data_IF_707066197536
#
_entry.id   IF_707066197536
#
_cell.length_a   1.000
_cell.length_b   1.000
_cell.length_c   1.000
_cell.angle_alpha   90.00
_cell.angle_beta   90.00
_cell.angle_gamma   90.00
#
_symmetry.space_group_name_H-M   'P 1'
#
loop_
_entity.id
_entity.type
_entity.pdbx_description
1 polymer ?
#
# COMPACT_ATOMS: atom_id res chain seq x y z
N UNK A 1 -10.77 22.03 3.89
CA UNK A 1 -10.02 21.26 3.31
C UNK A 1 -10.58 21.14 2.08
N UNK A 2 -9.65 21.38 0.80
CA UNK A 2 -9.84 21.38 -0.30
C UNK A 2 -9.91 19.92 -0.92
N UNK A 3 -10.19 19.02 -1.73
CA UNK A 3 -11.04 17.96 -2.23
C UNK A 3 -9.35 17.01 -2.39
N UNK A 4 -8.31 17.94 -3.20
CA UNK A 4 -7.21 17.74 -3.43
C UNK A 4 -6.47 17.58 -2.37
N UNK A 5 -6.83 18.41 -1.04
CA UNK A 5 -5.83 18.23 0.43
C UNK A 5 -5.85 17.31 0.99
N UNK A 6 -7.22 16.42 0.56
CA UNK A 6 -8.22 15.42 1.76
C UNK A 6 -7.41 13.93 0.59
N UNK A 7 -7.38 13.89 -0.71
CA UNK A 7 -6.32 12.83 -1.50
C UNK A 7 -5.18 13.10 -1.19
N UNK A 8 -4.26 13.87 -1.24
CA UNK A 8 -2.78 13.70 -0.72
C UNK A 8 -2.64 13.36 0.32
N UNK A 9 -3.44 13.62 1.37
CA UNK A 9 -3.12 13.40 2.68
C UNK A 9 -3.63 11.60 2.76
N UNK A 10 -4.10 11.08 1.94
CA UNK A 10 -4.42 10.04 1.86
C UNK A 10 -3.47 9.30 1.72
N UNK A 11 -2.67 10.17 0.28
CA UNK A 11 -1.47 9.61 -0.06
C UNK A 11 -0.20 8.89 0.94
N UNK A 12 -0.56 10.11 1.68
CA UNK A 12 0.74 10.67 2.76
C UNK A 12 0.34 9.08 3.62
N UNK A 13 -0.89 9.51 4.34
CA UNK A 13 -1.04 8.34 5.30
C UNK A 13 -1.00 7.06 4.95
N UNK A 14 -1.28 6.47 3.91
CA UNK A 14 -0.72 5.36 2.97
C UNK A 14 0.89 5.22 3.57
N UNK A 15 0.96 5.76 2.61
CA UNK A 15 3.18 5.98 2.62
C UNK A 15 3.74 5.86 3.92
N UNK A 16 3.33 6.31 5.03
CA UNK A 16 3.90 6.98 6.53
C UNK A 16 3.56 5.12 7.38
N UNK A 17 2.25 5.03 7.29
CA UNK A 17 1.51 3.86 7.80
C UNK A 17 2.58 3.11 8.52
N UNK A 18 3.40 1.83 7.47
CA UNK A 18 4.30 1.31 8.01
C UNK A 18 5.20 1.38 8.86
N UNK A 19 6.11 2.68 8.55
CA UNK A 19 7.38 2.78 9.36
C UNK A 19 6.69 3.55 10.95
N UNK A 20 5.36 4.10 10.48
CA UNK A 20 5.21 4.56 12.13
C UNK A 20 3.82 3.37 12.55
N UNK A 21 3.52 2.82 12.62
CA UNK A 21 2.81 1.59 13.00
C UNK A 21 3.65 0.44 13.26
N UNK A 22 4.66 0.15 12.53
CA UNK A 22 5.97 -1.03 13.13
C UNK A 22 6.74 -0.48 13.67
N UNK A 23 7.72 0.61 13.02
CA UNK A 23 8.76 1.03 13.54
C UNK A 23 9.06 1.97 15.07
N UNK A 24 7.51 2.65 14.77
CA UNK A 24 7.40 3.79 15.97
C UNK A 24 6.48 2.92 17.00
N UNK A 25 5.56 2.43 16.41
CA UNK A 25 4.78 2.18 17.71
C UNK A 25 4.74 0.77 18.10
N UNK A 26 4.64 -0.26 17.88
CA UNK A 26 4.88 -1.56 17.52
C UNK A 26 5.87 -2.02 18.24
N UNK A 27 6.17 -3.87 18.26
CA UNK A 27 7.03 -4.16 19.27
C UNK A 27 8.74 -4.10 18.80
N UNK A 28 8.56 -3.78 17.10
CA UNK A 28 10.09 -3.74 16.65
C UNK A 28 10.80 -2.28 17.06
N UNK A 29 9.82 -1.11 17.51
CA UNK A 29 9.57 0.54 17.75
C UNK A 29 9.83 0.55 19.17
N UNK A 30 8.73 1.59 19.61
CA UNK A 30 8.24 1.85 21.03
C UNK A 30 7.92 0.52 22.22
N UNK A 31 7.52 -0.60 21.66
CA UNK A 31 6.42 -1.60 22.15
C UNK A 31 5.17 -0.72 22.77
N UNK A 32 4.90 0.10 22.48
CA UNK A 32 3.40 0.30 23.00
C UNK A 32 2.19 -0.28 22.79
N UNK A 33 2.56 -1.35 21.49
CA UNK A 33 1.50 -1.69 21.08
C UNK A 33 1.87 -2.88 21.20
N UNK A 34 1.29 -4.28 21.13
CA UNK A 34 1.77 -5.04 21.01
C UNK A 34 1.47 -5.99 19.77
N UNK A 35 1.30 -6.72 19.15
CA UNK A 35 1.87 -7.42 17.68
C UNK A 35 -0.06 -7.67 17.19
N UNK A 36 -1.10 -8.33 17.79
CA UNK A 36 -2.25 -7.97 17.76
C UNK A 36 -2.89 -6.66 17.33
N UNK A 37 -1.99 -5.53 18.03
CA UNK A 37 -2.57 -4.06 17.74
C UNK A 37 -1.82 -3.57 16.88
N UNK A 38 -0.70 -3.98 16.66
CA UNK A 38 0.19 -3.27 15.20
C UNK A 38 -0.50 -3.64 14.48
N UNK A 39 -0.83 -5.07 13.54
CA UNK A 39 -1.45 -5.35 12.71
C UNK A 39 -2.81 -4.23 12.33
N UNK A 40 -3.70 -4.62 13.69
CA UNK A 40 -4.97 -4.26 13.36
C UNK A 40 -5.10 -2.63 13.13
N UNK A 41 -3.83 -1.94 13.82
CA UNK A 41 -3.89 -0.43 13.91
C UNK A 41 -3.21 -0.21 12.06
N UNK A 42 -2.30 -1.19 11.35
CA UNK A 42 -1.82 -0.63 10.09
C UNK A 42 -2.97 -1.23 9.47
N UNK A 43 -3.82 -1.83 9.53
CA UNK A 43 -4.95 -2.44 8.74
C UNK A 43 -6.01 -1.05 8.31
N UNK A 44 -6.39 -0.17 9.24
CA UNK A 44 -7.23 0.54 9.65
C UNK A 44 -6.25 2.02 9.14
N UNK A 45 -5.50 2.24 9.00
CA UNK A 45 -4.60 3.14 8.46
C UNK A 45 -4.24 2.99 7.08
N UNK A 46 -3.78 1.94 6.60
CA UNK A 46 -3.70 1.67 5.31
C UNK A 46 -4.30 1.52 4.27
N UNK A 47 -5.98 1.77 4.52
CA UNK A 47 -6.99 1.89 4.19
C UNK A 47 -6.74 3.04 3.12
N UNK A 48 -6.39 4.16 3.25
CA UNK A 48 -6.42 5.11 3.13
C UNK A 48 -5.55 5.26 1.70
N UNK A 49 -5.08 3.98 0.82
CA UNK A 49 -4.38 3.43 0.06
C UNK A 49 -5.62 3.43 -1.32
N UNK A 50 -6.53 2.89 -1.09
CA UNK A 50 -7.86 2.32 -1.88
C UNK A 50 -8.75 3.69 -1.67
N UNK A 51 -8.46 4.81 -1.52
CA UNK A 51 -9.47 5.63 -0.61
C UNK A 51 -8.70 6.74 -1.92
N UNK A 52 -6.99 6.98 -1.60
CA UNK A 52 -6.42 7.92 -2.40
C UNK A 52 -6.78 7.82 -4.02
N UNK A 53 -6.24 6.37 -4.14
CA UNK A 53 -6.48 6.21 -5.49
C UNK A 53 -8.10 5.88 -5.74
N UNK A 54 -8.90 5.97 -5.29
CA UNK A 54 -10.35 6.30 -5.60
C UNK A 54 -10.98 7.88 -5.43
N UNK A 55 -10.45 8.75 -4.65
CA UNK A 55 -10.20 10.18 -4.83
C UNK A 55 -9.89 10.72 -6.33
N UNK A 56 -8.66 10.02 -6.79
CA UNK A 56 -8.07 10.17 -7.79
C UNK A 56 -9.25 9.75 -8.99
N UNK A 57 -9.27 8.02 -9.23
CA UNK A 57 -10.45 7.59 -10.40
C UNK A 57 -11.69 8.60 -10.51
N UNK A 58 -11.90 9.54 -9.29
CA UNK A 58 -13.05 10.24 -9.25
C UNK A 58 -12.79 11.98 -10.08
N UNK A 59 -11.68 12.22 -10.57
CA UNK A 59 -11.21 13.49 -11.36
C UNK A 59 -11.26 12.68 -12.57
N UNK A 60 -10.65 11.96 -12.79
CA UNK A 60 -10.15 10.97 -14.35
C UNK A 60 -10.02 9.71 -14.21
N UNK A 61 -11.53 8.65 -14.80
CA UNK A 61 -11.30 8.11 -14.38
C UNK A 61 -10.71 6.80 -16.06
N UNK A 62 -10.26 5.83 -15.56
CA UNK A 62 -10.51 4.64 -16.65
C UNK A 62 -9.97 3.43 -16.19
N UNK A 63 -9.97 2.20 -17.10
CA UNK A 63 -10.35 1.15 -16.77
C UNK A 63 -9.16 0.32 -16.05
N UNK A 64 -7.82 0.91 -16.17
CA UNK A 64 -7.31 0.28 -15.35
C UNK A 64 -7.21 0.83 -13.97
N UNK A 65 -7.51 2.18 -13.36
CA UNK A 65 -7.62 2.54 -12.34
C UNK A 65 -8.31 1.92 -11.17
N UNK A 66 -9.78 1.35 -12.43
CA UNK A 66 -10.74 0.51 -11.81
C UNK A 66 -10.38 -0.64 -11.24
N UNK A 67 -9.67 -1.62 -12.29
CA UNK A 67 -8.92 -2.99 -12.48
C UNK A 67 -8.04 -2.51 -10.70
N UNK A 68 -7.53 -1.73 -11.09
CA UNK A 68 -6.40 -1.68 -9.73
C UNK A 68 -6.66 -1.29 -8.63
N UNK A 69 -7.97 -0.61 -8.37
CA UNK A 69 -8.50 -0.35 -7.00
C UNK A 69 -9.69 -1.93 -6.51
N UNK A 70 -10.26 -2.85 -7.57
CA UNK A 70 -10.59 -4.22 -7.36
C UNK A 70 -10.13 -4.79 -6.92
N UNK A 71 -8.50 -5.41 -7.84
CA UNK A 71 -7.60 -5.87 -6.68
C UNK A 71 -7.01 -5.56 -5.22
N UNK A 72 -6.53 -4.26 -5.47
CA UNK A 72 -6.23 -3.67 -4.34
C UNK A 72 -6.95 -3.87 -3.15
N UNK A 73 -8.34 -3.56 -3.23
CA UNK A 73 -9.43 -3.69 -2.08
C UNK A 73 -9.44 -5.21 -1.48
N UNK A 74 -9.72 -5.80 -2.74
CA UNK A 74 -9.93 -7.58 -2.32
C UNK A 74 -8.47 -8.16 -2.10
N UNK A 75 -7.27 -7.74 -2.05
CA UNK A 75 -6.17 -7.98 -1.45
C UNK A 75 -5.88 -7.48 -0.40
N UNK A 76 -6.11 -6.61 0.03
CA UNK A 76 -6.06 -5.55 1.48
C UNK A 76 -7.11 -6.63 2.49
N UNK A 77 -8.12 -7.04 2.18
CA UNK A 77 -9.03 -7.90 3.00
C UNK A 77 -8.61 -8.99 3.03
N UNK A 78 -7.36 -9.86 2.24
CA UNK A 78 -7.39 -10.76 2.51
C UNK A 78 -5.89 -10.50 3.44
N UNK A 79 -5.01 -9.39 3.32
CA UNK A 79 -3.90 -9.39 3.82
C UNK A 79 -4.01 -9.22 5.25
N UNK A 80 -5.30 -8.05 5.96
CA UNK A 80 -6.05 -8.26 7.07
C UNK A 80 -6.53 -9.40 7.71
N UNK A 81 -6.53 -10.72 7.06
CA UNK A 81 -6.72 -11.98 7.33
C UNK A 81 -5.73 -12.45 7.46
N UNK A 82 -4.47 -12.63 7.08
CA UNK A 82 -3.04 -13.34 7.11
C UNK A 82 -2.57 -12.48 8.34
N UNK A 83 -2.60 -11.19 8.39
CA UNK A 83 -1.77 -10.84 9.83
C UNK A 83 -2.91 -11.22 11.26
N UNK A 84 -4.25 -11.42 11.33
CA UNK A 84 -4.83 -11.53 12.37
C UNK A 84 -4.78 -12.97 12.63
N UNK A 85 -4.17 -14.18 11.42
CA UNK A 85 -3.95 -15.59 11.61
C UNK A 85 -2.26 -15.10 12.17
N UNK A 86 -1.46 -14.26 11.97
CA UNK A 86 -0.03 -14.09 12.28
C UNK A 86 0.06 -13.84 13.82
N UNK A 87 -0.95 -13.26 14.15
CA UNK A 87 -1.05 -12.48 15.79
C UNK A 87 -1.01 -14.12 16.76
N UNK A 88 -1.70 -15.13 16.12
CA UNK A 88 -1.52 -16.26 16.45
C UNK A 88 -0.44 -17.11 16.43
N UNK A 89 0.77 -17.45 17.18
CA UNK A 89 2.10 -19.20 16.78
C UNK A 89 1.12 -19.84 16.32
N UNK A 90 -0.53 -20.21 17.04
CA UNK A 90 -0.72 -21.63 16.22
C UNK A 90 -0.51 -21.39 14.51
N UNK A 91 -0.72 -19.92 13.85
CA UNK A 91 -1.29 -20.31 12.35
C UNK A 91 -0.34 -19.81 11.63
N UNK A 92 0.99 -19.09 12.05
CA UNK A 92 2.09 -18.31 11.34
C UNK A 92 2.52 -19.03 10.65
N UNK A 93 2.59 -20.40 10.08
CA UNK A 93 2.91 -20.84 8.85
C UNK A 93 1.69 -20.56 7.71
N UNK A 94 0.28 -20.85 8.07
CA UNK A 94 -0.76 -20.25 7.35
C UNK A 94 -0.54 -18.87 6.96
N UNK A 95 -0.47 -17.99 8.38
CA UNK A 95 -0.23 -16.15 8.12
C UNK A 95 0.57 -15.86 6.82
N UNK A 96 2.05 -16.90 6.74
CA UNK A 96 2.97 -16.44 5.85
C UNK A 96 2.31 -17.09 4.69
N UNK A 97 2.52 -17.83 4.58
CA UNK A 97 1.75 -18.39 3.06
C UNK A 97 0.55 -17.48 2.08
N UNK A 98 -0.34 -17.16 3.20
CA UNK A 98 -1.73 -16.09 2.85
C UNK A 98 -1.18 -14.73 2.46
N UNK A 99 0.34 -14.16 3.56
CA UNK A 99 0.59 -13.27 3.04
C UNK A 99 1.69 -13.20 2.11
N UNK A 100 2.01 -13.92 1.59
CA UNK A 100 3.01 -13.50 -0.04
C UNK A 100 1.97 -13.57 -1.59
N UNK A 101 0.82 -13.84 -0.91
CA UNK A 101 -0.50 -13.84 -2.15
C UNK A 101 -0.79 -12.75 -1.86
N UNK A 102 -1.54 -12.56 -0.41
CA UNK A 102 -2.11 -11.22 -0.15
C UNK A 102 -1.16 -9.56 -0.46
N UNK A 103 -0.23 -9.91 0.03
CA UNK A 103 0.74 -8.49 -0.34
C UNK A 103 1.52 -8.46 -1.75
N UNK A 104 1.71 -9.82 -2.53
CA UNK A 104 1.96 -9.23 -4.18
C UNK A 104 0.77 -8.85 -4.97
N UNK A 105 -0.04 -8.87 -4.60
CA UNK A 105 -1.72 -8.90 -5.02
C UNK A 105 -1.72 -7.31 -4.94
N UNK A 106 -1.42 -6.65 -3.82
CA UNK A 106 -1.69 -5.66 -3.08
C UNK A 106 -0.61 -4.47 -4.05
N UNK A 107 0.56 -5.35 -4.16
CA UNK A 107 1.37 -4.26 -5.12
C UNK A 107 1.66 -4.45 -6.69
N UNK A 108 0.43 -5.72 -6.88
CA UNK A 108 -0.13 -5.78 -8.46
C UNK A 108 -1.41 -4.78 -8.29
N UNK A 109 -2.44 -4.44 -7.70
CA UNK A 109 -3.46 -3.48 -8.19
C UNK A 109 -2.44 -1.98 -7.67
N UNK A 110 -2.02 -2.12 -6.71
CA UNK A 110 -1.09 -0.80 -7.05
C UNK A 110 -0.25 -0.29 -8.35
N UNK A 111 0.56 -1.57 -9.34
CA UNK A 111 0.87 -1.43 -10.51
C UNK A 111 -0.26 -1.19 -11.39
N UNK A 112 -1.13 -1.71 -11.40
CA UNK A 112 -2.17 -1.33 -12.14
C UNK A 112 -2.87 0.14 -12.23
N UNK A 113 -3.00 0.29 -11.06
CA UNK A 113 -3.15 1.87 -10.23
C UNK A 113 -2.48 2.86 -11.04
N UNK A 114 -1.24 2.65 -11.13
CA UNK A 114 0.27 3.78 -11.56
C UNK A 114 -0.16 3.52 -12.35
N UNK A 115 -0.49 2.33 -13.56
CA UNK A 115 -0.64 1.94 -14.86
C UNK A 115 -1.80 3.30 -15.80
N UNK A 116 -2.99 2.96 -14.34
CA UNK A 116 -3.94 3.96 -14.56
C UNK A 116 -3.41 5.39 -14.45
N UNK A 117 -3.23 6.07 -13.55
CA UNK A 117 -2.62 7.48 -13.03
C UNK A 117 -1.65 7.85 -14.38
N UNK A 118 -0.54 6.93 -14.74
CA UNK A 118 0.00 7.02 -15.86
C UNK A 118 -0.66 7.83 -17.36
N UNK A 119 -2.13 7.30 -17.26
CA UNK A 119 -3.10 7.49 -18.46
C UNK A 119 -3.54 8.72 -18.17
N UNK A 120 -3.45 9.75 -16.91
CA UNK A 120 -3.86 11.03 -16.88
C UNK A 120 -3.36 11.40 -17.11
N UNK A 121 -3.34 13.07 -16.66
CA UNK A 121 -2.54 14.65 -16.84
C UNK A 121 -2.80 14.72 -15.22
N UNK A 122 -2.92 13.53 -14.16
CA UNK A 122 -2.72 13.92 -13.12
C UNK A 122 -2.09 14.37 -12.16
N UNK A 123 -0.81 13.59 -12.92
CA UNK A 123 0.72 13.86 -12.18
C UNK A 123 1.33 13.37 -13.31
N UNK A 124 2.59 14.23 -12.95
CA UNK A 124 3.82 14.35 -14.23
C UNK A 124 4.34 12.70 -14.31
N UNK A 125 4.48 12.32 -15.94
CA UNK A 125 4.87 11.02 -16.23
C UNK A 125 5.89 10.43 -15.57
N UNK A 126 7.12 10.70 -15.09
CA UNK A 126 7.71 10.44 -14.55
C UNK A 126 7.88 9.84 -13.12
N UNK A 127 6.85 10.66 -12.38
CA UNK A 127 6.32 10.08 -10.83
C UNK A 127 5.58 8.76 -11.12
N UNK A 128 4.14 9.06 -11.87
CA UNK A 128 3.85 8.06 -12.19
C UNK A 128 4.44 6.65 -12.58
N UNK A 129 5.60 6.92 -13.60
CA UNK A 129 6.47 5.77 -14.26
C UNK A 129 7.14 5.15 -13.02
N UNK A 130 7.73 6.62 -12.02
CA UNK A 130 8.59 5.84 -11.03
C UNK A 130 7.56 4.95 -9.93
N UNK A 131 6.48 5.22 -9.53
CA UNK A 131 5.66 4.32 -8.96
C UNK A 131 5.01 2.97 -9.48
N UNK A 132 4.86 2.85 -10.95
CA UNK A 132 5.03 1.92 -11.53
C UNK A 132 5.83 1.03 -11.27
N UNK A 133 6.74 1.49 -11.24
CA UNK A 133 8.55 0.40 -11.10
C UNK A 133 8.45 0.10 -10.38
N UNK A 134 8.16 0.61 -9.07
CA UNK A 134 8.36 0.63 -7.13
C UNK A 134 7.57 -0.39 -7.35
N UNK A 135 5.89 -0.42 -7.42
CA UNK A 135 4.88 -1.30 -7.15
C UNK A 135 5.35 -2.68 -8.05
N UNK A 136 5.74 -2.57 -9.59
CA UNK A 136 5.75 -4.01 -10.40
C UNK A 136 7.49 -4.32 -9.68
N UNK A 137 8.25 -3.93 -9.38
CA UNK A 137 9.07 -4.70 -8.18
C UNK A 137 8.81 -5.40 -7.51
N UNK A 138 8.16 -4.61 -6.78
CA UNK A 138 8.10 -5.25 -5.07
C UNK A 138 6.72 -6.24 -5.65
N UNK A 139 5.80 -6.36 -6.37
CA UNK A 139 5.03 -7.30 -6.92
C UNK A 139 5.75 -8.84 -7.36
N UNK A 140 7.06 -8.61 -8.15
CA UNK A 140 7.44 -9.62 -8.69
C UNK A 140 8.03 -9.82 -7.79
N UNK A 141 9.19 -9.33 -6.78
CA UNK A 141 9.72 -10.18 -5.56
C UNK A 141 8.64 -11.01 -5.03
N UNK A 142 7.90 -10.24 -4.50
CA UNK A 142 6.90 -10.95 -3.62
C UNK A 142 6.26 -12.26 -4.46
N UNK A 143 5.89 -11.82 -5.24
CA UNK A 143 5.23 -12.93 -6.26
C UNK A 143 5.98 -14.06 -6.34
N UNK A 144 7.32 -14.17 -6.16
CA UNK A 144 8.21 -15.28 -6.18
C UNK A 144 8.82 -15.44 -5.15
N UNK A 145 8.67 -14.83 -3.88
CA UNK A 145 9.52 -15.35 -2.47
C UNK A 145 9.00 -16.59 -2.23
N UNK A 146 9.67 -17.63 -1.33
CA UNK A 146 9.02 -18.76 -0.39
C UNK A 146 8.16 -17.44 0.58
N UNK A 147 7.33 -18.27 1.45
CA UNK A 147 6.83 -17.26 2.85
C UNK A 147 7.76 -17.28 3.58
N UNK A 148 8.63 -17.91 4.13
CA UNK A 148 10.09 -17.59 4.88
C UNK A 148 10.80 -16.33 4.40
N UNK A 149 10.68 -15.83 3.23
CA UNK A 149 11.73 -15.08 2.65
C UNK A 149 10.39 -13.70 2.89
N UNK A 150 9.80 -13.82 2.92
CA UNK A 150 8.94 -11.87 2.75
C UNK A 150 9.53 -11.01 3.55
N UNK A 151 9.94 -11.18 5.15
CA UNK A 151 10.70 -10.27 5.79
C UNK A 151 11.64 -9.54 4.74
N UNK A 152 12.59 -10.51 4.13
CA UNK A 152 13.64 -9.79 3.34
C UNK A 152 12.98 -8.67 2.60
N UNK A 153 11.60 -8.71 2.19
CA UNK A 153 11.56 -7.82 0.87
C UNK A 153 10.70 -6.53 1.90
N UNK A 154 10.87 -6.05 3.04
CA UNK A 154 10.39 -5.24 3.81
C UNK A 154 11.22 -3.71 3.12
N UNK A 155 12.27 -3.63 3.05
CA UNK A 155 12.66 -2.85 2.08
C UNK A 155 12.13 -2.02 0.99
N UNK A 156 11.94 -3.51 -0.21
CA UNK A 156 11.41 -2.75 -1.42
C UNK A 156 9.55 -1.75 -0.91
N UNK A 157 8.84 -2.80 0.13
CA UNK A 157 7.79 -2.41 0.34
C UNK A 157 7.95 -0.69 0.72
N UNK A 158 8.93 -0.56 1.58
CA UNK A 158 9.10 0.76 2.27
C UNK A 158 9.55 1.85 0.98
N UNK A 159 10.33 1.29 0.26
CA UNK A 159 10.37 2.30 -1.58
C UNK A 159 9.31 2.84 -2.15
N UNK A 160 8.33 1.79 -2.25
CA UNK A 160 7.10 1.95 -2.62
C UNK A 160 6.20 2.70 -1.95
N UNK A 161 6.37 2.80 -0.48
CA UNK A 161 5.40 3.89 0.61
C UNK A 161 6.01 5.40 0.28
N UNK A 162 7.28 5.74 -0.49
CA UNK A 162 7.84 6.33 -0.17
C UNK A 162 7.61 7.37 -1.38
N UNK A 163 7.02 6.79 -2.14
CA UNK A 163 6.88 7.17 -3.89
C UNK A 163 5.13 7.53 -3.43
N UNK A 164 4.36 6.87 -2.62
CA UNK A 164 3.57 7.00 -1.95
C UNK A 164 3.38 8.45 -1.41
N UNK A 165 4.06 8.79 -0.65
CA UNK A 165 4.50 10.15 -0.12
C UNK A 165 4.78 11.36 -0.81
N UNK A 166 5.44 11.00 -1.98
CA UNK A 166 5.50 11.73 -3.05
C UNK A 166 4.54 12.36 -4.05
N UNK A 167 3.70 11.44 -3.99
CA UNK A 167 2.42 11.54 -4.81
C UNK A 167 1.43 12.12 -3.92
N UNK A 168 1.62 11.93 -2.48
CA UNK A 168 0.48 12.51 -2.00
C UNK A 168 0.56 14.37 -2.05
N UNK A 169 2.17 14.80 -1.53
CA UNK A 169 2.63 15.89 -1.50
C UNK A 169 2.15 16.86 -3.13
N UNK A 170 2.80 15.89 -3.79
CA UNK A 170 2.32 16.54 -5.79
C UNK A 170 0.49 16.64 -5.73
N UNK A 171 -0.20 15.67 -5.22
CA UNK A 171 -1.44 15.61 -4.95
C UNK A 171 -1.92 17.59 -4.34
N UNK A 172 -1.18 17.27 -3.42
CA UNK A 172 -1.87 18.59 -2.36
C UNK A 172 -1.23 19.98 -3.36
N UNK A 173 -0.09 19.84 -3.86
CA UNK A 173 0.64 21.25 -4.18
C UNK A 173 -0.38 21.47 -5.84
N UNK A 174 -0.62 20.53 -6.71
CA UNK A 174 -1.65 20.74 -7.87
C UNK A 174 -2.31 21.83 -7.87
N UNK A 175 -2.37 22.44 -9.28
CA UNK A 175 -3.01 23.79 -9.46
C UNK A 175 -4.41 23.64 -9.54
N UNK A 176 -5.82 24.13 -9.21
CA UNK A 176 -6.63 23.76 -9.07
C UNK A 176 -7.34 22.60 -10.40
#
# INVERSE_FOLDING_TARGET
>A
MSAKTVNGLMFILAGITPPVVYLGLGPDGSGILDMARTEQLFAYLFFSLPIAFMMTRKVQTNNFLDAGLLILVASMSMSMVADALGASSEFTKMSDTVSVTAFSSIMLGSLICGIGIFRTELFPRWLSGLFIAAAGIAFLLLATAAPADIESYVPVFLLVHLVMIILGVHTIRRSA
#
